data_IF_222137027748
#
_entry.id   IF_222137027748
#
_cell.length_a   1.000
_cell.length_b   1.000
_cell.length_c   1.000
_cell.angle_alpha   90.00
_cell.angle_beta   90.00
_cell.angle_gamma   90.00
#
_symmetry.space_group_name_H-M   'P 1'
#
loop_
_entity.id
_entity.type
_entity.pdbx_description
1 polymer ?
#
# COMPACT_ATOMS: atom_id res chain seq x y z
N UNK A 1 -15.47 25.51 -12.76
CA UNK A 1 -15.39 24.98 -11.69
C UNK A 1 -14.84 25.27 -10.52
N UNK A 2 -15.53 25.18 -9.36
CA UNK A 2 -14.56 25.03 -8.08
C UNK A 2 -13.98 23.63 -7.94
N UNK A 3 -12.56 24.25 -7.22
CA UNK A 3 -11.50 22.99 -7.16
C UNK A 3 -12.14 22.19 -6.13
N UNK A 4 -12.18 20.75 -5.92
CA UNK A 4 -12.65 19.80 -5.02
C UNK A 4 -11.57 19.64 -3.62
N UNK A 5 -12.10 20.11 -2.41
CA UNK A 5 -11.20 20.16 -1.53
C UNK A 5 -11.57 18.66 -0.98
N UNK A 6 -10.06 18.26 -0.58
CA UNK A 6 -9.42 16.82 0.37
C UNK A 6 -9.72 17.30 1.70
N UNK A 7 -10.64 15.85 2.30
CA UNK A 7 -9.31 15.85 3.80
C UNK A 7 -9.09 14.31 3.80
N UNK A 8 -7.94 14.31 3.98
CA UNK A 8 -7.08 12.93 4.33
C UNK A 8 -6.88 12.45 5.96
N UNK A 9 -7.74 11.12 5.59
CA UNK A 9 -7.71 10.74 6.83
C UNK A 9 -6.63 9.70 7.03
N UNK A 10 -5.77 8.97 7.92
CA UNK A 10 -4.71 8.12 8.19
C UNK A 10 -3.78 8.68 7.12
N UNK A 11 -3.73 9.71 6.90
CA UNK A 11 -2.47 10.50 6.06
C UNK A 11 -1.13 9.26 5.73
N UNK A 12 -0.51 9.10 6.65
CA UNK A 12 0.60 8.11 6.29
C UNK A 12 1.76 9.53 5.87
N UNK A 13 2.82 9.29 4.74
CA UNK A 13 3.00 9.86 4.34
C UNK A 13 2.48 10.86 2.90
N UNK A 14 1.35 10.41 2.83
CA UNK A 14 0.63 11.51 1.86
C UNK A 14 0.37 10.33 0.53
N UNK A 15 0.35 9.36 0.55
CA UNK A 15 -0.03 8.44 -0.26
C UNK A 15 -1.42 8.74 -1.32
N UNK A 16 -1.72 8.93 -0.70
CA UNK A 16 -3.20 9.52 -1.53
C UNK A 16 -3.71 10.50 -2.08
N UNK A 17 -2.80 11.66 -0.97
CA UNK A 17 -2.84 12.94 -1.55
C UNK A 17 -1.42 13.20 -2.69
N UNK A 18 -0.64 12.01 -3.31
CA UNK A 18 -0.14 12.00 -4.30
C UNK A 18 -1.08 11.74 -5.50
N UNK A 19 -1.44 10.67 -5.27
CA UNK A 19 -2.43 10.38 -6.12
C UNK A 19 -3.43 11.31 -6.61
N UNK A 20 -4.13 12.04 -5.73
CA UNK A 20 -4.96 13.04 -6.16
C UNK A 20 -4.59 14.06 -7.15
N UNK A 21 -3.12 14.30 -6.85
CA UNK A 21 -2.32 14.97 -7.33
C UNK A 21 -1.94 14.57 -8.47
N UNK A 22 -2.12 13.58 -8.85
CA UNK A 22 -1.82 13.03 -10.28
C UNK A 22 -3.20 12.85 -11.31
N UNK A 23 -4.46 12.56 -10.66
CA UNK A 23 -5.59 12.27 -11.06
C UNK A 23 -5.89 13.31 -12.40
N UNK A 24 -5.34 14.34 -12.69
CA UNK A 24 -5.99 15.13 -13.79
C UNK A 24 -7.47 15.72 -13.27
N UNK A 25 -7.63 15.56 -11.61
CA UNK A 25 -8.64 16.48 -11.27
C UNK A 25 -8.53 17.36 -10.43
N UNK A 26 -9.22 18.59 -10.59
CA UNK A 26 -8.63 20.22 -10.42
C UNK A 26 -9.03 19.52 -8.70
N UNK A 27 -8.34 19.58 -7.92
CA UNK A 27 -8.33 18.96 -6.48
C UNK A 27 -7.12 19.24 -5.75
N UNK A 28 -7.48 19.49 -4.54
CA UNK A 28 -6.37 19.26 -3.16
C UNK A 28 -6.56 19.21 -1.97
N UNK A 29 -5.22 18.85 -1.01
CA UNK A 29 -5.80 18.23 0.21
C UNK A 29 -5.76 19.65 1.37
N UNK A 30 -6.75 19.90 1.75
CA UNK A 30 -6.76 21.17 2.61
C UNK A 30 -6.57 20.79 4.06
N UNK A 31 -6.49 19.58 4.85
CA UNK A 31 -5.95 18.91 5.68
C UNK A 31 -5.76 17.43 5.54
N UNK A 32 -4.71 17.01 6.51
CA UNK A 32 -4.31 15.71 6.57
C UNK A 32 -4.09 15.44 7.55
N UNK A 33 -4.57 14.06 8.42
CA UNK A 33 -4.69 13.57 9.79
C UNK A 33 -4.25 12.17 9.68
N UNK A 34 -3.47 12.40 10.83
CA UNK A 34 -2.34 11.24 11.30
C UNK A 34 -1.85 11.33 12.84
N UNK A 35 -1.81 9.39 13.16
CA UNK A 35 -1.56 9.82 14.98
C UNK A 35 -0.10 10.08 15.20
N UNK A 36 0.97 9.22 14.12
CA UNK A 36 2.23 9.15 13.65
C UNK A 36 2.93 10.36 13.51
N UNK A 37 3.92 10.98 14.26
CA UNK A 37 4.31 12.45 14.30
C UNK A 37 5.25 12.11 13.05
N UNK A 38 6.22 11.00 12.98
CA UNK A 38 7.07 10.45 11.68
C UNK A 38 6.88 10.68 10.70
N UNK A 39 5.50 9.80 10.05
CA UNK A 39 4.29 10.21 8.92
C UNK A 39 4.03 12.08 8.64
N UNK A 40 3.70 12.21 10.10
CA UNK A 40 3.60 13.75 9.89
C UNK A 40 4.85 14.46 9.16
N UNK A 41 5.80 14.29 9.88
CA UNK A 41 7.22 14.92 9.12
C UNK A 41 7.57 14.66 7.66
N UNK A 42 7.35 13.48 7.80
CA UNK A 42 7.46 13.03 6.09
C UNK A 42 7.11 13.63 4.81
N UNK A 43 5.14 13.88 5.70
CA UNK A 43 4.13 14.45 4.77
C UNK A 43 4.64 16.05 4.24
N UNK A 44 4.81 16.58 5.97
CA UNK A 44 5.26 17.87 5.49
C UNK A 44 6.58 18.24 4.94
N UNK A 45 7.04 17.66 4.82
CA UNK A 45 8.85 17.42 4.08
C UNK A 45 8.33 17.37 1.84
N UNK A 46 7.12 16.71 2.00
CA UNK A 46 6.89 16.35 0.38
C UNK A 46 5.95 17.46 0.08
N UNK A 47 5.10 17.88 1.15
CA UNK A 47 3.74 18.63 0.66
C UNK A 47 3.47 19.91 0.84
N UNK A 48 4.32 20.00 2.00
CA UNK A 48 4.80 21.82 2.92
C UNK A 48 4.15 21.12 4.15
N UNK A 49 4.41 22.46 4.88
CA UNK A 49 4.20 22.49 6.09
C UNK A 49 2.33 22.91 6.28
N UNK A 50 1.98 22.19 7.79
CA UNK A 50 0.80 22.66 8.03
C UNK A 50 -0.69 22.16 7.08
N UNK A 51 -0.27 21.68 6.32
CA UNK A 51 -1.86 20.21 5.85
C UNK A 51 -1.28 19.04 6.81
N UNK A 52 -0.60 18.18 6.86
CA UNK A 52 -0.55 17.14 7.79
C UNK A 52 -0.45 17.84 9.30
N UNK A 53 -1.61 16.91 10.45
CA UNK A 53 -1.82 17.23 11.69
C UNK A 53 -1.45 16.32 12.21
N UNK A 54 -0.87 16.12 13.60
CA UNK A 54 -0.59 14.65 14.18
C UNK A 54 -2.16 15.17 15.68
N UNK A 55 -3.26 14.15 14.88
CA UNK A 55 -4.85 14.04 15.84
C UNK A 55 -5.02 12.67 16.07
N UNK A 56 -5.54 12.11 16.82
CA UNK A 56 -6.14 10.90 17.26
C UNK A 56 -7.73 11.40 16.42
N UNK A 57 -7.68 10.50 15.77
CA UNK A 57 -9.00 10.73 14.78
C UNK A 57 -10.48 10.26 15.15
N UNK A 58 -10.43 9.52 16.67
CA UNK A 58 -11.33 9.17 17.40
C UNK A 58 -11.71 10.49 18.01
N UNK A 59 -11.25 11.78 18.15
CA UNK A 59 -11.37 13.11 18.62
C UNK A 59 -11.82 13.56 17.67
N UNK A 60 -11.97 13.45 16.60
CA UNK A 60 -12.58 14.70 15.30
C UNK A 60 -13.93 14.49 15.45
N UNK A 61 -14.98 15.70 15.39
CA UNK A 61 -16.14 16.11 15.71
C UNK A 61 -16.68 16.58 13.92
N UNK A 62 -18.10 16.31 14.23
CA UNK A 62 -19.07 16.55 12.80
C UNK A 62 -18.60 18.13 12.54
N UNK A 63 -19.09 19.16 13.87
CA UNK A 63 -18.38 20.73 13.78
C UNK A 63 -17.34 20.86 13.81
N UNK A 64 -16.16 20.28 13.92
CA UNK A 64 -14.84 20.82 13.77
C UNK A 64 -15.08 20.46 11.99
N UNK A 65 -14.81 19.43 11.68
CA UNK A 65 -14.63 18.98 9.66
C UNK A 65 -15.76 19.71 9.38
N UNK A 66 -17.15 20.29 9.44
CA UNK A 66 -18.29 20.76 8.71
C UNK A 66 -17.53 22.42 8.80
N UNK A 67 -16.39 22.93 9.19
CA UNK A 67 -15.77 23.81 9.22
C UNK A 67 -14.75 24.48 7.77
N UNK A 68 -14.65 23.31 7.82
CA UNK A 68 -12.83 23.18 6.85
C UNK A 68 -13.72 22.63 5.34
N UNK A 69 -15.25 22.22 5.35
CA UNK A 69 -16.32 22.73 4.01
C UNK A 69 -15.41 21.67 2.68
N UNK A 70 -14.83 20.60 3.22
CA UNK A 70 -14.57 19.96 2.34
C UNK A 70 -15.40 18.94 1.86
N UNK A 71 -15.30 18.57 0.22
CA UNK A 71 -16.58 17.82 -0.54
C UNK A 71 -15.81 16.49 -0.92
N UNK A 72 -14.51 15.89 -0.75
CA UNK A 72 -14.08 14.66 -0.78
C UNK A 72 -13.17 14.08 0.80
N UNK A 73 -13.53 13.01 0.82
CA UNK A 73 -12.68 12.13 1.78
C UNK A 73 -11.99 11.86 1.61
N UNK A 74 -10.61 11.39 1.92
CA UNK A 74 -9.96 9.85 1.19
C UNK A 74 -9.47 9.42 2.92
N UNK A 75 -9.47 8.25 2.59
CA UNK A 75 -9.33 7.52 3.68
C UNK A 75 -8.57 5.65 3.29
N UNK A 76 -7.50 6.15 4.39
CA UNK A 76 -6.69 4.76 4.94
C UNK A 76 -6.36 3.82 5.73
N UNK A 77 -7.79 3.36 6.26
CA UNK A 77 -7.71 3.68 7.88
C UNK A 77 -6.74 1.93 8.24
N UNK A 78 -6.32 1.79 9.42
CA UNK A 78 -5.62 0.61 9.94
C UNK A 78 -6.62 -0.68 10.14
N UNK A 79 -5.82 -1.35 9.35
CA UNK A 79 -6.71 -3.07 8.74
C UNK A 79 -6.25 -3.57 9.80
N UNK A 80 -5.69 -3.79 10.98
CA UNK A 80 -5.99 -4.69 12.44
C UNK A 80 -7.21 -4.21 13.28
N UNK A 81 -7.77 -5.50 12.99
CA UNK A 81 -7.64 -6.99 12.92
C UNK A 81 -8.27 -7.80 11.95
N UNK A 82 -8.34 -6.82 10.96
CA UNK A 82 -9.15 -7.86 9.29
C UNK A 82 -8.29 -8.41 8.53
N UNK A 83 -7.00 -8.88 9.02
CA UNK A 83 -5.97 -9.45 8.19
C UNK A 83 -6.36 -11.31 7.71
N UNK A 84 -6.31 -11.97 7.00
CA UNK A 84 -6.85 -13.33 6.50
C UNK A 84 -6.16 -14.25 7.71
N UNK A 85 -4.43 -13.39 8.41
CA UNK A 85 -4.02 -14.00 9.27
C UNK A 85 -4.55 -14.44 10.91
N UNK A 86 -5.37 -13.46 11.23
CA UNK A 86 -6.27 -13.32 12.23
C UNK A 86 -7.93 -13.42 12.24
N UNK A 87 -8.67 -14.63 11.72
CA UNK A 87 -9.82 -14.14 11.68
C UNK A 87 -11.11 -14.07 12.88
N UNK A 88 -9.75 -14.37 13.94
CA UNK A 88 -10.16 -14.50 15.26
C UNK A 88 -10.58 -13.22 16.65
N UNK A 89 -9.65 -12.31 15.99
CA UNK A 89 -9.41 -11.28 16.46
C UNK A 89 -10.64 -10.10 16.39
N UNK A 90 -11.62 -9.95 17.82
CA UNK A 90 -12.18 -9.36 17.49
C UNK A 90 -12.24 -7.90 17.41
N UNK A 91 -12.73 -7.70 16.11
CA UNK A 91 -12.80 -6.56 15.28
C UNK A 91 -13.69 -5.19 15.70
N UNK A 92 -14.64 -5.27 16.64
CA UNK A 92 -15.31 -4.31 17.52
C UNK A 92 -14.33 -3.52 18.49
N UNK A 93 -13.29 -4.37 19.52
CA UNK A 93 -12.42 -4.31 20.77
C UNK A 93 -11.61 -3.63 19.90
N UNK A 94 -11.19 -3.57 19.04
CA UNK A 94 -9.96 -3.13 18.87
C UNK A 94 -9.58 -1.63 18.46
N UNK A 95 -8.99 -1.30 19.40
CA UNK A 95 -9.12 0.71 19.74
C UNK A 95 -8.35 1.00 17.87
N UNK A 96 -7.75 0.95 17.22
CA UNK A 96 -7.50 1.31 16.19
C UNK A 96 -8.80 1.02 15.03
N UNK A 97 -9.88 0.13 15.11
CA UNK A 97 -11.22 0.15 14.29
C UNK A 97 -12.15 1.26 14.72
N UNK A 98 -12.09 1.41 16.51
CA UNK A 98 -12.69 2.70 16.85
C UNK A 98 -12.42 4.11 16.31
N UNK A 99 -11.75 4.26 15.59
CA UNK A 99 -11.29 5.78 15.00
C UNK A 99 -12.34 5.80 13.44
N UNK A 100 -12.21 4.65 12.73
CA UNK A 100 -12.71 4.59 11.44
C UNK A 100 -14.17 4.16 11.73
N UNK A 101 -14.63 3.23 13.00
CA UNK A 101 -15.98 3.63 12.99
C UNK A 101 -16.90 4.61 13.90
N UNK A 102 -15.69 5.46 14.47
CA UNK A 102 -16.91 6.75 14.82
C UNK A 102 -16.64 7.97 14.19
N UNK A 103 -16.01 7.85 12.92
CA UNK A 103 -16.09 8.85 11.59
C UNK A 103 -17.54 8.23 10.83
N UNK A 104 -17.47 6.99 11.36
CA UNK A 104 -18.59 6.60 9.60
C UNK A 104 -19.51 6.39 10.75
N UNK A 105 -19.99 5.59 12.04
CA UNK A 105 -21.44 5.84 12.72
C UNK A 105 -21.64 6.99 13.49
N UNK A 106 -20.61 8.16 13.85
CA UNK A 106 -21.14 9.59 14.30
C UNK A 106 -21.07 10.80 13.37
N UNK A 107 -19.76 10.83 13.33
CA UNK A 107 -19.77 12.25 12.48
C UNK A 107 -20.07 12.28 11.05
N UNK A 108 -20.29 11.08 10.54
CA UNK A 108 -20.02 11.63 9.30
C UNK A 108 -21.99 12.04 9.27
N UNK A 109 -22.92 10.95 9.65
CA UNK A 109 -24.36 10.73 9.94
C UNK A 109 -24.75 12.11 10.97
N UNK A 110 -23.67 12.99 11.66
CA UNK A 110 -23.92 14.32 12.16
C UNK A 110 -24.33 15.53 11.04
N UNK A 111 -22.54 15.27 10.35
CA UNK A 111 -22.47 16.02 9.10
C UNK A 111 -23.35 15.99 8.46
N UNK A 112 -24.29 14.88 8.53
CA UNK A 112 -25.07 14.70 7.02
C UNK A 112 -26.16 15.79 7.56
N UNK A 113 -27.01 15.20 9.32
CA UNK A 113 -27.76 16.10 9.52
C UNK A 113 -27.73 17.85 9.55
N UNK A 114 -26.31 18.12 9.42
CA UNK A 114 -26.23 19.80 9.05
C UNK A 114 -26.04 19.97 7.40
N UNK A 115 -26.57 19.07 6.50
CA UNK A 115 -26.18 19.45 4.97
C UNK A 115 -24.43 19.56 4.92
N UNK A 116 -23.62 19.11 5.79
CA UNK A 116 -22.40 19.18 5.20
C UNK A 116 -21.19 18.24 5.11
N UNK A 117 -21.79 17.09 4.69
CA UNK A 117 -20.59 15.55 4.68
C UNK A 117 -20.44 16.01 3.10
N UNK A 118 -19.42 14.91 2.89
CA UNK A 118 -18.60 15.16 2.06
C UNK A 118 -19.24 14.62 0.46
N UNK A 119 -19.44 15.29 -0.73
CA UNK A 119 -20.24 14.38 -1.42
C UNK A 119 -19.26 13.44 -2.18
N UNK A 120 -18.11 13.06 -1.82
CA UNK A 120 -17.24 12.36 -2.56
C UNK A 120 -16.15 10.87 -1.19
N UNK A 121 -16.28 10.19 -1.74
CA UNK A 121 -15.45 9.29 -0.79
C UNK A 121 -14.03 8.50 -1.95
N UNK A 122 -13.07 8.17 -1.21
CA UNK A 122 -12.31 7.03 -1.53
C UNK A 122 -11.86 6.25 -0.47
N UNK A 123 -11.94 5.12 0.06
CA UNK A 123 -11.23 4.08 1.16
C UNK A 123 -10.72 3.29 1.02
N UNK A 124 -9.33 3.36 1.48
CA UNK A 124 -8.42 2.06 0.64
C UNK A 124 -8.51 1.17 1.91
N UNK A 125 -8.43 -0.22 1.83
CA UNK A 125 -8.05 -0.98 2.91
C UNK A 125 -7.01 -2.42 2.14
N UNK A 126 -7.33 -3.95 3.20
CA UNK A 126 -6.55 -4.80 3.13
C UNK A 126 -7.23 -5.43 1.81
N UNK A 127 -6.92 -6.85 0.94
CA UNK A 127 -8.12 -7.86 0.67
C UNK A 127 -8.35 -8.48 1.64
N UNK A 128 -10.04 -8.60 1.87
CA UNK A 128 -10.62 -9.40 2.78
C UNK A 128 -11.65 -8.55 3.65
N UNK A 129 -11.46 -7.30 3.08
CA UNK A 129 -11.95 -5.96 4.08
C UNK A 129 -13.58 -6.02 3.80
N UNK A 130 -13.80 -6.49 2.52
CA UNK A 130 -14.88 -6.44 1.85
C UNK A 130 -16.14 -7.55 2.26
N UNK A 131 -15.16 -8.29 3.44
CA UNK A 131 -16.14 -9.51 3.95
C UNK A 131 -16.11 -9.17 5.29
N UNK A 132 -15.73 -8.05 5.84
CA UNK A 132 -15.60 -7.51 7.33
C UNK A 132 -16.71 -6.91 7.73
N UNK A 133 -17.64 -6.89 9.22
CA UNK A 133 -18.47 -6.41 9.46
C UNK A 133 -18.16 -4.85 9.51
N UNK A 134 -17.07 -4.47 9.39
CA UNK A 134 -16.75 -2.65 9.18
C UNK A 134 -17.16 -2.39 8.12
N UNK A 135 -16.63 -3.20 6.68
CA UNK A 135 -17.47 -2.74 5.78
C UNK A 135 -19.01 -3.18 5.72
N UNK A 136 -19.52 -3.77 6.12
CA UNK A 136 -20.81 -3.88 6.12
C UNK A 136 -21.56 -2.25 6.63
N UNK A 137 -20.96 -1.82 8.18
CA UNK A 137 -21.51 -0.89 8.86
C UNK A 137 -21.13 0.30 7.89
N UNK A 138 -20.49 0.52 7.17
CA UNK A 138 -19.37 1.36 6.43
C UNK A 138 -20.65 1.94 4.91
N UNK A 139 -20.99 0.35 4.47
CA UNK A 139 -21.85 0.78 3.19
C UNK A 139 -23.07 0.84 3.87
N UNK A 140 -23.88 0.05 4.91
CA UNK A 140 -24.92 0.32 5.37
C UNK A 140 -25.02 2.31 5.70
N UNK A 141 -24.36 2.78 6.28
CA UNK A 141 -24.63 3.86 6.40
C UNK A 141 -24.39 5.06 5.32
N UNK A 142 -23.44 4.66 4.21
CA UNK A 142 -23.11 5.30 3.27
C UNK A 142 -24.56 5.20 2.42
N UNK A 143 -25.48 4.18 1.77
CA UNK A 143 -26.69 3.74 1.42
C UNK A 143 -27.87 4.73 2.08
N UNK A 144 -27.68 4.58 3.56
CA UNK A 144 -28.70 5.21 4.09
C UNK A 144 -28.81 6.69 4.66
N UNK A 145 -27.51 7.55 4.44
CA UNK A 145 -27.22 8.47 3.85
C UNK A 145 -27.42 9.20 2.13
N UNK A 146 -27.89 8.13 1.36
CA UNK A 146 -27.92 8.72 -0.57
C UNK A 146 -26.64 8.54 -0.80
N UNK A 147 -25.77 7.86 -0.56
CA UNK A 147 -24.47 7.41 -1.41
C UNK A 147 -24.96 6.23 -2.49
N UNK A 148 -24.32 6.19 -3.78
CA UNK A 148 -23.87 4.91 -4.72
C UNK A 148 -22.44 4.65 -4.26
N UNK A 149 -22.38 3.61 -4.19
CA UNK A 149 -20.76 3.29 -3.90
C UNK A 149 -20.14 2.32 -5.07
N UNK A 150 -19.24 2.06 -5.37
CA UNK A 150 -18.32 0.94 -6.00
C UNK A 150 -16.95 0.57 -5.75
N UNK A 151 -17.12 -0.60 -5.57
CA UNK A 151 -16.32 -1.39 -4.56
C UNK A 151 -15.29 -2.27 -5.69
N UNK A 152 -13.59 -2.12 -5.34
CA UNK A 152 -12.90 -2.82 -6.44
C UNK A 152 -11.98 -3.84 -5.56
N UNK A 153 -11.31 -4.73 -5.92
CA UNK A 153 -9.68 -5.16 -5.56
C UNK A 153 -8.75 -5.35 -6.56
N UNK A 154 -8.01 -4.61 -6.49
CA UNK A 154 -7.25 -3.98 -7.10
C UNK A 154 -5.15 -4.64 -6.94
N UNK A 155 -4.98 -4.85 -7.96
CA UNK A 155 -3.53 -4.91 -7.41
C UNK A 155 -2.05 -4.23 -8.65
N UNK A 156 -0.95 -3.54 -7.76
CA UNK A 156 -0.11 -2.84 -9.10
C UNK A 156 0.18 -3.89 -10.25
N UNK A 157 -0.05 -5.03 -10.39
CA UNK A 157 0.63 -5.89 -10.93
C UNK A 157 -0.80 -5.99 -12.39
N UNK A 158 -2.01 -5.72 -12.45
CA UNK A 158 -2.81 -5.14 -13.27
C UNK A 158 -2.05 -3.80 -13.45
N UNK A 159 -1.45 -3.18 -13.20
CA UNK A 159 -1.32 -1.80 -13.76
C UNK A 159 0.34 -1.78 -14.66
N UNK A 160 0.89 -3.31 -14.67
CA UNK A 160 2.16 -2.96 -15.38
C UNK A 160 3.66 -2.85 -14.10
N UNK A 161 3.14 -3.02 -13.11
CA UNK A 161 4.16 -2.27 -11.70
C UNK A 161 3.89 -3.89 -10.97
N UNK A 162 5.82 -4.22 -11.02
CA UNK A 162 6.17 -5.54 -10.45
C UNK A 162 5.82 -5.82 -8.94
N UNK A 163 4.86 -5.65 -8.22
CA UNK A 163 4.21 -5.55 -6.79
C UNK A 163 3.07 -6.12 -6.67
N UNK A 164 2.89 -7.39 -5.78
CA UNK A 164 1.74 -7.95 -5.69
C UNK A 164 0.95 -7.47 -4.08
N UNK A 165 0.47 -5.99 -4.29
CA UNK A 165 -0.20 -5.14 -3.49
C UNK A 165 -2.07 -5.34 -3.66
N UNK A 166 -1.92 -6.53 -3.03
CA UNK A 166 -3.88 -6.72 -3.33
C UNK A 166 -4.55 -5.71 -2.19
N UNK A 167 -5.48 -5.13 -2.72
CA UNK A 167 -5.95 -3.74 -2.13
C UNK A 167 -7.41 -3.48 -2.46
N UNK A 168 -8.36 -3.17 -1.41
CA UNK A 168 -9.52 -3.30 -1.11
C UNK A 168 -9.72 -1.87 -1.16
N UNK A 169 -10.60 -1.20 -2.58
CA UNK A 169 -10.91 0.19 -2.90
C UNK A 169 -12.73 0.52 -2.80
N UNK A 170 -13.29 1.30 -2.14
CA UNK A 170 -14.51 1.65 -2.68
C UNK A 170 -14.88 3.32 -2.70
N UNK A 171 -15.17 3.34 -3.63
CA UNK A 171 -15.71 4.91 -3.91
C UNK A 171 -17.36 5.23 -3.90
N UNK A 172 -17.17 5.99 -3.31
CA UNK A 172 -18.99 6.69 -2.92
C UNK A 172 -18.91 8.27 -3.34
N UNK A 173 -19.99 8.16 -4.16
CA UNK A 173 -21.19 9.39 -4.70
C UNK A 173 -22.02 9.94 -3.92
N UNK A 174 -22.39 11.05 -3.36
CA UNK A 174 -23.60 11.32 -3.04
C UNK A 174 -24.55 11.74 -4.18
N UNK A 175 -25.95 11.39 -4.03
CA UNK A 175 -26.57 11.87 -4.95
C UNK A 175 -27.20 13.57 -5.05
N UNK A 176 -27.28 13.53 -6.22
CA UNK A 176 -27.32 13.42 -7.53
C UNK A 176 -26.48 12.57 -8.28
N UNK A 177 -24.94 12.67 -7.42
CA UNK A 177 -24.09 12.01 -8.87
C UNK A 177 -24.35 10.67 -8.72
N UNK A 178 -23.82 10.38 -9.93
CA UNK A 178 -23.92 8.54 -10.48
C UNK A 178 -22.07 8.23 -10.83
N UNK A 179 -22.31 7.09 -10.83
CA UNK A 179 -21.39 6.65 -11.75
C UNK A 179 -21.68 5.91 -13.09
N UNK A 180 -21.33 6.34 -14.36
CA UNK A 180 -21.50 5.72 -15.94
C UNK A 180 -21.51 4.62 -15.87
N UNK A 181 -20.06 3.86 -15.68
CA UNK A 181 -20.27 2.68 -16.44
C UNK A 181 -19.64 1.66 -15.56
N UNK A 182 -20.57 1.42 -14.12
CA UNK A 182 -21.00 0.52 -13.28
C UNK A 182 -21.53 -0.67 -13.73
N UNK A 183 -20.91 -2.11 -13.98
CA UNK A 183 -21.99 -3.38 -14.74
C UNK A 183 -23.42 -2.86 -13.41
N UNK A 184 -24.86 -3.17 -14.45
CA UNK A 184 -25.62 -3.07 -13.17
C UNK A 184 -25.40 -3.89 -12.17
N UNK A 185 -24.66 -4.69 -11.59
CA UNK A 185 -24.85 -5.62 -10.15
C UNK A 185 -24.65 -4.72 -9.07
N UNK A 186 -25.58 -4.39 -7.98
CA UNK A 186 -25.69 -4.15 -7.43
C UNK A 186 -24.58 -5.27 -6.52
N UNK A 187 -23.83 -4.27 -5.60
CA UNK A 187 -22.90 -5.49 -4.53
C UNK A 187 -21.85 -5.89 -5.07
N UNK A 188 -20.79 -6.11 -6.33
CA UNK A 188 -20.15 -7.06 -6.79
C UNK A 188 -18.93 -6.67 -6.83
N UNK A 189 -17.65 -6.58 -6.39
CA UNK A 189 -16.26 -6.24 -6.40
C UNK A 189 -15.49 -6.40 -7.16
N UNK A 190 -15.51 -5.52 -8.04
CA UNK A 190 -14.60 -5.24 -9.18
C UNK A 190 -13.48 -5.46 -9.06
N UNK A 191 -12.45 -6.75 -10.15
CA UNK A 191 -11.24 -6.84 -10.02
C UNK A 191 -10.89 -6.43 -11.13
N UNK A 192 -11.10 -5.39 -11.97
CA UNK A 192 -10.44 -4.16 -12.78
C UNK A 192 -11.24 -2.82 -12.83
N UNK A 193 -11.09 -2.08 -13.24
CA UNK A 193 -11.23 -0.10 -13.64
C UNK A 193 -11.83 -0.45 -14.85
N UNK A 194 -13.73 -0.01 -14.69
CA UNK A 194 -14.29 -0.08 -15.70
C UNK A 194 -13.84 0.72 -16.99
N UNK A 195 -13.90 0.57 -18.31
CA UNK A 195 -13.73 0.80 -19.44
C UNK A 195 -11.93 1.15 -19.34
N UNK A 196 -11.00 0.66 -18.28
CA UNK A 196 -9.92 0.94 -18.09
C UNK A 196 -9.44 -0.59 -17.45
N UNK A 197 -8.35 -1.20 -17.97
CA UNK A 197 -7.70 -2.94 -18.23
C UNK A 197 -8.89 -3.85 -18.19
N UNK A 198 -8.12 -4.83 -18.16
CA UNK A 198 -8.94 -6.05 -19.18
C UNK A 198 -9.45 -6.97 -18.33
N UNK A 199 -11.22 -7.27 -18.15
CA UNK A 199 -11.90 -7.93 -17.95
C UNK A 199 -10.93 -9.60 -17.65
N UNK A 200 -9.38 -9.93 -18.44
CA UNK A 200 -9.13 -10.88 -18.40
C UNK A 200 -8.10 -11.04 -17.73
N UNK A 201 -7.48 -9.75 -17.10
CA UNK A 201 -6.45 -10.04 -15.87
C UNK A 201 -6.65 -10.92 -14.77
N UNK A 202 -6.64 -12.00 -14.70
CA UNK A 202 -6.52 -13.22 -13.61
C UNK A 202 -4.92 -12.88 -12.77
N UNK A 203 -5.53 -12.60 -11.65
CA UNK A 203 -3.76 -12.62 -10.93
C UNK A 203 -4.04 -14.03 -10.67
N UNK A 204 -2.45 -14.59 -10.98
CA UNK A 204 -2.00 -15.79 -11.20
C UNK A 204 -1.71 -17.08 -10.17
N UNK A 205 -2.28 -16.13 -8.51
CA UNK A 205 -2.55 -17.07 -7.00
C UNK A 205 -3.91 -17.04 -7.01
N UNK A 206 -4.64 -16.56 -7.84
CA UNK A 206 -6.39 -16.98 -7.98
C UNK A 206 -6.80 -17.80 -9.12
N UNK A 207 -6.20 -17.94 -9.87
CA UNK A 207 -6.35 -18.88 -11.10
C UNK A 207 -6.35 -20.31 -10.89
N UNK A 208 -7.56 -20.81 -11.06
CA UNK A 208 -7.52 -21.95 -11.58
C UNK A 208 -6.45 -22.21 -12.67
N UNK A 209 -5.69 -23.20 -12.41
CA UNK A 209 -4.67 -23.82 -13.52
C UNK A 209 -4.83 -23.90 -14.99
N UNK A 210 -6.13 -23.42 -15.56
CA UNK A 210 -6.73 -23.47 -16.81
C UNK A 210 -6.83 -22.49 -17.34
N UNK A 211 -6.99 -21.30 -17.39
CA UNK A 211 -7.27 -19.64 -17.81
C UNK A 211 -6.07 -19.76 -19.00
N UNK A 212 -5.86 -20.06 -20.12
CA UNK A 212 -5.08 -20.21 -21.26
C UNK A 212 -4.97 -18.75 -21.77
N UNK A 213 -6.30 -17.73 -21.24
CA UNK A 213 -6.23 -16.63 -22.14
C UNK A 213 -5.98 -15.42 -21.18
N UNK A 214 -5.16 -15.55 -20.31
CA UNK A 214 -5.31 -14.29 -19.28
C UNK A 214 -3.89 -13.43 -19.68
N UNK A 215 -4.25 -12.46 -19.61
CA UNK A 215 -3.13 -11.47 -20.04
C UNK A 215 -2.01 -11.70 -19.50
N UNK A 216 -0.91 -11.99 -19.74
CA UNK A 216 0.55 -13.10 -19.03
C UNK A 216 1.04 -11.82 -18.38
N UNK A 217 2.28 -12.20 -17.48
CA UNK A 217 3.06 -11.72 -16.75
C UNK A 217 4.16 -11.05 -17.39
N UNK A 218 3.92 -10.65 -19.01
CA UNK A 218 4.75 -10.11 -20.11
C UNK A 218 4.50 -8.55 -19.84
N UNK A 219 3.19 -8.45 -19.76
CA UNK A 219 2.78 -6.72 -19.43
C UNK A 219 3.70 -6.29 -18.31
N UNK A 220 4.26 -6.62 -17.76
CA UNK A 220 4.42 -6.32 -16.01
C UNK A 220 6.04 -5.70 -16.16
N UNK A 221 6.37 -4.52 -15.94
CA UNK A 221 7.67 -4.20 -16.03
C UNK A 221 8.80 -5.18 -14.94
N UNK A 222 10.07 -4.92 -15.59
CA UNK A 222 10.72 -6.01 -15.00
C UNK A 222 11.83 -5.19 -13.62
N UNK A 223 11.59 -5.61 -12.30
CA UNK A 223 11.97 -5.30 -11.61
C UNK A 223 13.03 -4.96 -11.03
N UNK A 224 14.15 -4.57 -12.72
CA UNK A 224 15.58 -3.99 -12.77
C UNK A 224 15.42 -2.37 -13.08
N UNK A 225 14.19 -2.39 -13.49
CA UNK A 225 13.94 -0.60 -13.78
C UNK A 225 13.47 -0.11 -12.63
N UNK A 226 13.14 -0.55 -11.44
CA UNK A 226 13.50 0.09 -10.07
C UNK A 226 14.00 0.14 -9.51
N UNK A 227 15.45 -0.51 -9.77
CA UNK A 227 16.55 -0.88 -8.94
C UNK A 227 17.42 0.61 -9.09
N UNK A 228 18.42 1.00 -8.07
CA UNK A 228 19.06 2.24 -7.75
C UNK A 228 20.48 1.82 -8.90
N UNK A 229 20.62 2.70 -9.60
CA UNK A 229 22.24 2.67 -10.42
C UNK A 229 23.09 2.28 -10.04
N UNK A 230 23.52 2.22 -8.99
CA UNK A 230 24.22 1.88 -7.75
C UNK A 230 24.07 1.24 -6.45
N UNK A 231 24.63 0.73 -6.13
CA UNK A 231 24.34 -0.07 -4.44
C UNK A 231 24.56 0.40 -3.49
N UNK A 232 23.28 0.28 -2.93
CA UNK A 232 23.06 1.52 -1.51
C UNK A 232 23.99 0.75 -0.50
N UNK A 233 24.64 1.42 0.37
CA UNK A 233 24.89 1.06 1.82
C UNK A 233 23.85 0.73 2.69
N UNK A 234 24.03 -0.16 3.20
CA UNK A 234 22.91 -0.78 4.38
C UNK A 234 22.13 -1.58 3.91
N UNK A 235 22.09 -1.83 2.95
CA UNK A 235 20.76 -2.59 2.26
C UNK A 235 21.44 -4.31 2.52
N UNK A 236 22.75 -4.44 2.77
CA UNK A 236 23.02 -6.21 2.85
C UNK A 236 22.10 -6.42 3.74
N UNK A 237 21.70 -8.09 3.68
CA UNK A 237 21.31 -9.16 4.39
C UNK A 237 22.28 -9.81 6.01
N UNK A 238 22.33 -9.05 7.17
CA UNK A 238 23.21 -9.69 7.61
C UNK A 238 23.31 -11.57 8.07
N UNK A 239 24.66 -11.71 8.10
CA UNK A 239 24.82 -13.05 8.52
C UNK A 239 23.90 -13.75 8.97
N UNK A 240 23.92 -13.42 10.37
CA UNK A 240 23.23 -14.26 11.13
C UNK A 240 21.92 -14.19 10.56
N UNK A 241 21.00 -13.48 10.08
CA UNK A 241 19.95 -13.71 9.92
C UNK A 241 19.62 -14.98 8.55
N UNK A 242 20.69 -14.50 7.45
CA UNK A 242 21.06 -15.45 6.18
C UNK A 242 21.06 -17.16 6.79
N UNK A 243 21.80 -17.25 7.74
CA UNK A 243 22.85 -18.69 8.30
C UNK A 243 21.53 -19.18 8.94
N UNK A 244 20.31 -18.39 9.81
CA UNK A 244 19.02 -19.07 10.10
C UNK A 244 17.82 -19.13 9.42
N UNK A 245 17.34 -18.17 9.02
CA UNK A 245 16.62 -17.55 7.84
C UNK A 245 16.34 -17.76 6.78
N UNK A 246 17.81 -17.83 6.18
CA UNK A 246 18.12 -17.62 4.29
C UNK A 246 16.90 -18.09 3.53
N UNK A 247 16.50 -19.59 3.64
CA UNK A 247 15.98 -20.24 3.02
C UNK A 247 14.17 -19.81 2.99
N UNK A 248 13.99 -19.16 4.02
CA UNK A 248 12.39 -18.64 4.36
C UNK A 248 12.35 -17.11 3.45
N UNK A 249 13.32 -16.67 3.27
CA UNK A 249 13.05 -15.12 1.89
C UNK A 249 12.83 -15.32 0.71
N UNK A 250 11.79 -14.99 0.29
CA UNK A 250 10.63 -14.96 -1.18
C UNK A 250 12.15 -13.80 -1.81
N UNK A 251 13.09 -14.49 -2.39
CA UNK A 251 13.85 -14.28 -3.35
C UNK A 251 14.02 -14.22 -4.83
N UNK A 252 14.08 -12.82 -5.36
CA UNK A 252 13.33 -12.24 -6.59
C UNK A 252 14.65 -11.77 -7.15
N UNK A 253 14.66 -12.05 -8.84
CA UNK A 253 15.82 -11.27 -9.65
C UNK A 253 15.54 -9.91 -9.98
N UNK A 254 16.43 -9.50 -10.89
CA UNK A 254 16.22 -8.01 -11.52
C UNK A 254 15.50 -8.24 -12.65
N UNK A 255 15.67 -9.38 -13.39
CA UNK A 255 14.51 -9.78 -14.09
C UNK A 255 13.07 -10.34 -14.07
N UNK A 256 12.89 -10.81 -12.35
CA UNK A 256 11.82 -10.83 -12.73
C UNK A 256 10.60 -10.07 -12.46
N UNK A 257 9.43 -10.47 -12.31
CA UNK A 257 8.51 -9.18 -12.62
C UNK A 257 7.46 -9.13 -11.94
N UNK A 258 7.55 -9.63 -10.46
CA UNK A 258 6.87 -9.86 -8.71
C UNK A 258 7.33 -10.10 -8.02
N UNK A 259 7.13 -8.83 -7.46
CA UNK A 259 7.66 -9.00 -5.77
C UNK A 259 6.31 -9.16 -4.51
N UNK A 260 6.80 -9.69 -3.63
CA UNK A 260 5.77 -9.88 -2.56
C UNK A 260 5.22 -8.45 -2.02
N UNK A 261 4.19 -8.54 -1.53
CA UNK A 261 3.77 -7.05 -0.36
C UNK A 261 4.69 -7.11 0.58
N UNK A 262 5.22 -5.74 0.18
CA UNK A 262 6.33 -5.13 1.53
C UNK A 262 5.12 -4.73 2.79
N UNK A 263 5.51 -5.18 3.77
CA UNK A 263 4.89 -4.81 5.22
C UNK A 263 5.51 -4.01 5.97
N UNK A 264 4.87 -3.59 6.97
CA UNK A 264 5.93 -2.64 8.30
C UNK A 264 7.14 -3.57 8.74
N UNK A 265 7.13 -5.03 8.76
CA UNK A 265 8.05 -5.75 9.19
C UNK A 265 9.22 -5.92 8.06
N UNK A 266 9.13 -5.41 6.85
CA UNK A 266 10.41 -5.32 6.00
C UNK A 266 11.47 -5.36 6.72
N UNK A 267 12.72 -5.90 6.56
CA UNK A 267 14.17 -6.14 7.04
C UNK A 267 14.08 -6.38 8.36
N UNK A 268 13.13 -6.51 9.27
CA UNK A 268 12.82 -7.36 10.60
C UNK A 268 11.89 -8.27 10.45
N UNK A 269 11.31 -8.76 9.83
CA UNK A 269 10.67 -9.80 9.95
C UNK A 269 11.08 -10.95 8.21
N UNK A 270 11.46 -11.90 8.50
CA UNK A 270 11.63 -12.87 6.98
C UNK A 270 10.12 -12.94 6.51
N UNK A 271 10.06 -14.01 7.15
CA UNK A 271 8.57 -13.97 6.21
C UNK A 271 7.82 -13.47 6.16
N UNK A 272 7.26 -13.37 5.10
CA UNK A 272 5.64 -12.47 4.79
C UNK A 272 5.89 -10.81 4.90
N UNK A 273 7.04 -10.17 4.98
CA UNK A 273 7.17 -9.16 5.02
C UNK A 273 7.63 -8.49 3.78
N UNK A 274 8.24 -9.40 2.58
CA UNK A 274 8.58 -8.30 1.26
C UNK A 274 9.45 -9.59 0.53
N UNK A 275 9.78 -9.41 -0.94
CA UNK A 275 10.85 -9.88 -0.99
C UNK A 275 12.47 -9.56 -1.24
N UNK A 276 13.60 -10.39 -0.80
CA UNK A 276 14.70 -9.99 -0.81
C UNK A 276 15.56 -10.17 -2.68
N UNK A 277 16.31 -9.41 -2.69
CA UNK A 277 16.95 -9.46 -4.13
C UNK A 277 18.12 -9.92 -4.30
N UNK A 278 18.23 -11.30 -5.39
CA UNK A 278 19.37 -11.85 -5.64
C UNK A 278 20.22 -10.70 -6.99
N UNK A 279 21.11 -9.85 -6.99
CA UNK A 279 21.82 -9.35 -7.88
C UNK A 279 22.38 -9.92 -8.80
N UNK A 280 23.56 -11.46 -8.15
CA UNK A 280 23.99 -12.07 -9.59
C UNK A 280 22.96 -13.20 -9.98
N UNK A 281 22.56 -12.39 -11.26
CA UNK A 281 21.15 -13.48 -12.35
C UNK A 281 22.16 -14.83 -12.73
N UNK A 282 23.10 -14.62 -12.76
CA UNK A 282 24.26 -16.13 -13.27
C UNK A 282 24.09 -16.95 -12.46
N UNK A 283 24.01 -16.96 -11.08
CA UNK A 283 23.59 -17.96 -10.14
C UNK A 283 22.11 -18.81 -10.01
N UNK A 284 22.39 -20.30 -9.86
CA UNK A 284 21.21 -20.73 -9.10
C UNK A 284 20.75 -21.02 -7.78
N UNK A 285 19.91 -19.74 -7.31
CA UNK A 285 19.49 -19.90 -5.83
C UNK A 285 19.54 -21.24 -5.15
N UNK A 286 19.17 -22.23 -5.55
CA UNK A 286 18.70 -23.41 -5.25
C UNK A 286 19.84 -24.45 -4.90
N UNK A 287 20.91 -24.60 -6.12
CA UNK A 287 21.89 -24.83 -5.75
C UNK A 287 22.76 -24.38 -5.01
N UNK A 288 23.07 -22.80 -4.98
CA UNK A 288 24.14 -22.47 -3.93
C UNK A 288 22.94 -22.78 -2.79
N UNK A 289 21.74 -22.77 -2.38
CA UNK A 289 21.35 -23.01 -0.92
C UNK A 289 21.83 -23.88 -0.17
N UNK A 290 21.79 -24.95 -1.73
CA UNK A 290 22.10 -26.66 -1.21
C UNK A 290 23.45 -26.72 -0.88
N UNK A 291 24.42 -26.24 -1.13
CA UNK A 291 26.00 -26.40 -1.20
C UNK A 291 26.12 -25.64 0.26
N UNK A 292 25.47 -24.73 0.88
CA UNK A 292 25.30 -23.53 2.22
C UNK A 292 24.73 -24.74 3.07
N UNK A 293 24.16 -25.46 2.80
CA UNK A 293 23.26 -26.33 4.15
C UNK A 293 24.36 -27.68 3.53
N UNK A 294 24.96 -27.93 2.63
CA UNK A 294 25.85 -29.54 3.44
C UNK A 294 26.94 -28.91 3.78
N UNK A 295 27.64 -27.59 3.11
CA UNK A 295 28.81 -27.28 4.07
C UNK A 295 28.63 -26.95 5.96
N UNK A 296 27.05 -26.08 5.94
CA UNK A 296 26.87 -26.14 7.34
C UNK A 296 26.85 -26.96 7.83
N UNK A 297 26.22 -28.52 7.32
CA UNK A 297 26.14 -29.55 8.19
C UNK A 297 27.50 -30.06 8.43
N UNK A 298 28.44 -30.12 7.64
CA UNK A 298 29.66 -30.70 7.64
C UNK A 298 30.97 -29.64 8.69
N UNK A 299 30.74 -28.70 9.03
CA UNK A 299 31.76 -27.77 9.45
C UNK A 299 31.78 -26.98 10.73
N UNK A 300 32.70 -27.24 11.89
CA UNK A 300 32.40 -26.85 13.50
C UNK A 300 31.78 -25.12 13.59
N UNK A 301 32.60 -24.41 12.38
CA UNK A 301 32.13 -23.08 12.38
C UNK A 301 30.93 -22.36 11.28
N UNK A 302 29.84 -22.42 11.74
CA UNK A 302 28.57 -21.96 10.66
C UNK A 302 29.12 -20.46 10.10
N UNK A 303 29.86 -19.53 10.71
CA UNK A 303 30.14 -18.21 9.77
C UNK A 303 30.99 -18.72 8.44
N UNK A 304 31.94 -19.83 8.52
CA UNK A 304 32.60 -19.73 7.20
C UNK A 304 31.73 -20.27 5.86
N UNK A 305 30.76 -20.75 6.23
CA UNK A 305 29.93 -21.67 5.20
C UNK A 305 28.88 -20.57 4.73
N UNK A 306 28.23 -19.49 5.56
CA UNK A 306 27.60 -18.53 5.30
C UNK A 306 27.98 -17.73 4.32
N UNK A 307 29.35 -17.76 3.57
CA UNK A 307 29.98 -17.05 2.77
C UNK A 307 30.06 -17.51 1.69
N UNK A 308 29.33 -18.65 1.42
CA UNK A 308 28.87 -19.54 0.08
C UNK A 308 27.61 -18.49 -0.34
N UNK A 309 26.93 -18.08 0.35
CA UNK A 309 26.05 -17.49 -0.02
C UNK A 309 25.81 -15.58 -0.85
N UNK A 310 27.13 -15.72 -0.57
CA UNK A 310 27.96 -14.19 -0.95
C UNK A 310 27.70 -14.25 -3.09
N UNK A 311 28.07 -15.40 -3.52
CA UNK A 311 27.63 -15.72 -4.65
C UNK A 311 26.67 -14.94 -4.80
N UNK A 312 25.48 -15.36 -4.31
CA UNK A 312 23.67 -14.78 -4.88
C UNK A 312 23.85 -13.08 -4.34
N UNK A 313 24.42 -12.18 -4.03
CA UNK A 313 24.86 -11.15 -3.84
C UNK A 313 23.45 -10.85 -2.98
N UNK A 314 22.88 -11.38 -1.72
CA UNK A 314 21.32 -11.06 -1.72
C UNK A 314 21.29 -9.54 -0.97
N UNK A 315 20.49 -9.08 -0.98
CA UNK A 315 20.37 -7.66 -0.30
C UNK A 315 18.57 -7.17 -0.32
N UNK A 316 18.37 -6.40 0.78
CA UNK A 316 17.19 -5.94 0.76
C UNK A 316 17.09 -4.29 -0.47
N UNK A 317 15.47 -4.30 -0.63
CA UNK A 317 15.26 -3.46 -1.41
C UNK A 317 15.49 -2.07 -0.45
N UNK A 318 16.31 -1.03 -1.38
CA UNK A 318 16.40 0.74 -0.78
C UNK A 318 15.40 0.92 -0.48
N UNK A 319 15.15 2.02 0.52
CA UNK A 319 13.87 2.61 0.47
C UNK A 319 13.48 3.26 -0.95
N UNK A 320 14.36 4.33 -1.74
CA UNK A 320 13.80 4.84 -2.89
C UNK A 320 13.84 3.64 -4.01
N UNK A 321 13.82 2.54 -3.69
CA UNK A 321 13.44 1.35 -4.67
C UNK A 321 12.41 1.34 -4.46
N UNK A 322 12.18 1.38 -3.35
CA UNK A 322 10.20 0.90 -2.61
C UNK A 322 9.78 1.75 -2.93
N UNK A 323 9.68 3.18 -3.06
CA UNK A 323 9.25 4.20 -3.76
C UNK A 323 8.93 3.95 -4.69
N UNK A 324 9.94 4.03 -5.72
CA UNK A 324 9.73 3.86 -6.83
C UNK A 324 8.45 3.04 -7.76
N UNK A 325 8.95 1.67 -6.48
CA UNK A 325 7.91 0.46 -6.82
C UNK A 325 6.02 1.16 -6.26
N UNK A 326 6.18 2.02 -5.52
CA UNK A 326 5.43 2.34 -4.97
C UNK A 326 4.55 3.94 -6.00
N UNK A 327 4.96 4.08 -6.85
CA UNK A 327 5.28 4.84 -7.81
C UNK A 327 4.92 6.55 -6.83
N UNK A 328 5.55 6.56 -6.03
CA UNK A 328 6.24 7.87 -5.23
C UNK A 328 6.78 8.92 -6.22
N UNK A 329 7.78 8.24 -6.36
CA UNK A 329 8.88 8.81 -7.54
C UNK A 329 8.71 8.00 -8.37
N UNK A 330 9.07 9.20 -9.74
CA UNK A 330 9.18 8.25 -11.33
C UNK A 330 10.27 7.38 -11.39
N UNK A 331 10.46 6.22 -12.61
CA UNK A 331 11.49 5.37 -12.77
C UNK A 331 12.33 6.71 -13.21
N UNK A 332 13.98 6.49 -13.07
CA UNK A 332 14.91 6.94 -13.75
C UNK A 332 15.30 6.69 -15.08
N UNK A 333 15.56 7.23 -15.99
CA UNK A 333 15.93 8.95 -15.75
C UNK A 333 14.73 9.99 -16.34
N UNK A 334 14.17 8.89 -16.75
CA UNK A 334 12.99 10.02 -17.68
C UNK A 334 12.13 10.68 -17.02
N UNK A 335 12.07 11.39 -16.08
CA UNK A 335 11.13 12.46 -15.47
C UNK A 335 11.77 13.15 -14.32
N UNK A 336 13.01 14.19 -14.61
CA UNK A 336 13.61 15.08 -13.62
C UNK A 336 13.13 16.43 -13.39
N UNK A 337 11.66 16.36 -14.20
CA UNK A 337 10.76 17.57 -13.74
C UNK A 337 9.67 17.39 -12.72
N UNK A 338 9.58 15.80 -12.23
CA UNK A 338 8.66 15.59 -11.48
C UNK A 338 9.56 15.69 -9.69
N UNK A 339 8.46 16.16 -8.57
CA UNK A 339 9.41 16.36 -7.45
C UNK A 339 9.94 15.28 -6.77
N UNK A 340 11.19 15.50 -6.09
CA UNK A 340 11.96 14.19 -5.50
C UNK A 340 11.34 14.28 -4.18
N UNK A 341 11.06 13.09 -4.05
CA UNK A 341 10.49 12.90 -2.57
C UNK A 341 11.71 13.08 -1.50
N UNK A 342 11.39 13.74 -0.35
CA UNK A 342 11.99 14.25 0.18
C UNK A 342 12.01 13.72 2.22
N UNK A 343 13.16 13.30 2.09
CA UNK A 343 13.58 12.53 3.79
C UNK A 343 13.16 13.96 4.56
N UNK A 344 12.75 13.74 5.55
CA UNK A 344 13.16 15.04 6.77
C UNK A 344 14.81 14.74 7.28
N UNK A 345 15.33 16.26 7.72
CA UNK A 345 16.20 16.17 8.43
C UNK A 345 16.35 15.77 10.08
N UNK A 346 17.19 14.47 10.37
CA UNK A 346 17.29 13.90 12.00
C UNK A 346 17.16 12.72 11.94
N UNK A 347 17.70 11.99 12.59
CA UNK A 347 17.55 10.66 13.13
C UNK A 347 16.68 10.03 12.32
N UNK A 348 15.93 10.07 11.41
CA UNK A 348 15.49 9.37 10.44
C UNK A 348 16.41 8.14 10.44
N UNK A 349 16.04 6.92 10.98
CA UNK A 349 16.13 5.99 9.88
C UNK A 349 15.34 5.64 9.06
N UNK A 350 15.52 5.21 7.67
CA UNK A 350 14.94 5.00 6.21
C UNK A 350 14.03 4.31 7.05
N UNK A 351 14.74 3.18 7.73
CA UNK A 351 14.31 1.73 7.98
C UNK A 351 12.65 2.15 9.16
N UNK A 352 12.49 3.16 9.45
CA UNK A 352 11.59 3.66 10.05
C UNK A 352 10.22 4.03 9.85
N UNK A 353 10.65 4.39 8.60
CA UNK A 353 9.47 4.86 7.70
C UNK A 353 8.69 4.15 6.48
N UNK A 354 9.71 2.67 6.81
CA UNK A 354 9.00 1.90 5.99
C UNK A 354 7.81 1.09 6.45
N UNK A 355 7.74 1.69 7.91
CA UNK A 355 6.45 0.86 8.66
C UNK A 355 5.25 1.89 7.95
N UNK A 356 5.09 3.17 7.42
CA UNK A 356 4.06 3.61 7.30
C UNK A 356 3.90 3.74 5.41
N UNK A 357 4.21 2.64 4.62
CA UNK A 357 4.20 2.76 3.37
C UNK A 357 2.36 2.21 2.83
N UNK A 358 1.73 3.35 3.52
CA UNK A 358 0.13 2.81 2.95
C UNK A 358 -0.02 3.89 1.86
#
# INVERSE_FOLDING_TARGET
MSQIKALEFYSGIGGLHLALSCSNVPAFVANAFDWDQNACDVYSANFGPGIARKVDISTLTAAHLATLKATLWLLSPACQPYTVLNPSAKGELDPRAKSFLHLVQNVLPELAHEDAHPTHFLVENVGGFETSSTRQVLVSTLHNLGYTIAEFLLTPLQFGIPNSRLRYYLLAKRSPLSFHDLPSGEGETLRHIPGRGTKLWVDSRLAPAADSNAIGDDSVREIREYLDPEPVEGCSIPDKILCKWGRLFDIVLPSSRRTCCFTRGYTQLVERAGSVLQMNENQDTTMVFDEFLQAQSSTVEAIDAVRILDLLRLRYFSPDELLRLFSFTPLAPHDSTKHAFTWPEGNFTKDQVSSNWK
#
